data_IF_122545088036
#
_entry.id   IF_122545088036
#
_cell.length_a   1.000
_cell.length_b   1.000
_cell.length_c   1.000
_cell.angle_alpha   90.00
_cell.angle_beta   90.00
_cell.angle_gamma   90.00
#
_symmetry.space_group_name_H-M   'P 1'
#
loop_
_entity.id
_entity.type
_entity.pdbx_description
1 polymer ?
#
# COMPACT_ATOMS: atom_id res chain seq x y z
N UNK A 1 -4.21 -13.15 19.26
CA UNK A 1 -4.26 -13.15 17.51
C UNK A 1 -2.90 -13.45 17.16
N UNK A 2 -2.55 -14.12 16.08
CA UNK A 2 -1.16 -14.12 15.47
C UNK A 2 -1.11 -13.68 14.67
N UNK A 3 0.47 -13.07 14.72
CA UNK A 3 0.91 -11.79 13.47
C UNK A 3 0.59 -11.89 12.19
N UNK A 4 0.56 -13.27 11.81
CA UNK A 4 0.91 -13.73 10.52
C UNK A 4 -0.77 -13.57 9.87
N UNK A 5 -2.26 -14.01 11.10
CA UNK A 5 -3.20 -13.74 10.53
C UNK A 5 -3.83 -12.13 10.27
N UNK A 6 -2.92 -11.11 11.01
CA UNK A 6 -3.30 -9.94 11.18
C UNK A 6 -2.57 -9.16 9.83
N UNK A 7 -1.83 -9.64 9.65
CA UNK A 7 -1.03 -9.28 8.40
C UNK A 7 -2.07 -9.63 6.95
N UNK A 8 -2.53 -11.19 6.92
CA UNK A 8 -3.09 -11.34 6.13
C UNK A 8 -5.03 -10.73 5.91
N UNK A 9 -5.02 -10.72 7.08
CA UNK A 9 -6.86 -9.63 7.28
C UNK A 9 -6.56 -8.64 6.66
N UNK A 10 -5.35 -7.79 6.56
CA UNK A 10 -5.17 -6.21 6.47
C UNK A 10 -4.05 -6.00 5.29
N UNK A 11 -3.50 -6.72 4.76
CA UNK A 11 -2.39 -7.05 3.67
C UNK A 11 -2.81 -6.35 2.11
N UNK A 12 -4.59 -6.25 2.14
CA UNK A 12 -5.06 -6.38 0.85
C UNK A 12 -5.14 -4.35 1.31
N UNK A 13 -5.32 -3.72 1.82
CA UNK A 13 -5.90 -2.36 2.30
C UNK A 13 -4.79 -1.26 1.62
N UNK A 14 -3.04 -1.85 1.69
CA UNK A 14 -2.50 -0.84 1.15
C UNK A 14 -2.47 -0.61 -0.31
N UNK A 15 -2.94 -1.94 -1.03
CA UNK A 15 -2.83 -1.64 -2.28
C UNK A 15 -4.05 -1.14 -2.54
N UNK A 16 -5.79 -1.87 -2.38
CA UNK A 16 -6.65 -1.07 -2.56
C UNK A 16 -6.98 0.04 -2.05
N UNK A 17 -6.92 0.77 -1.17
CA UNK A 17 -6.72 2.22 -0.84
C UNK A 17 -5.80 3.13 -1.20
N UNK A 18 -4.63 2.82 -1.74
CA UNK A 18 -3.89 3.58 -2.22
C UNK A 18 -4.67 4.06 -3.73
N UNK A 19 -5.19 2.81 -4.27
CA UNK A 19 -5.84 2.57 -5.61
C UNK A 19 -7.21 3.93 -5.74
N UNK A 20 -7.93 3.57 -4.62
CA UNK A 20 -9.18 4.84 -4.12
C UNK A 20 -8.35 5.82 -3.51
N UNK A 21 -7.71 6.08 -3.02
CA UNK A 21 -7.11 7.58 -3.03
C UNK A 21 -6.65 8.20 -4.37
N UNK A 22 -5.86 7.51 -5.31
CA UNK A 22 -5.68 7.76 -6.46
C UNK A 22 -7.05 8.03 -7.47
N UNK A 23 -8.06 7.23 -7.57
CA UNK A 23 -9.09 7.31 -8.20
C UNK A 23 -10.38 8.70 -7.59
N UNK A 24 -10.30 8.88 -6.26
CA UNK A 24 -10.80 10.17 -5.67
C UNK A 24 -9.94 11.34 -6.05
N UNK A 25 -8.86 10.97 -5.94
CA UNK A 25 -7.81 12.53 -6.60
C UNK A 25 -8.22 13.21 -7.79
N UNK A 26 -8.56 12.14 -8.81
CA UNK A 26 -8.79 11.90 -10.29
C UNK A 26 -10.14 12.60 -10.35
N UNK A 27 -11.28 11.98 -9.80
CA UNK A 27 -12.42 12.25 -9.28
C UNK A 27 -12.50 14.00 -9.23
N UNK A 28 -11.85 14.26 -8.00
CA UNK A 28 -11.38 15.67 -7.92
C UNK A 28 -10.70 16.59 -8.85
N UNK A 29 -10.29 16.35 -9.76
CA UNK A 29 -9.43 16.69 -10.91
C UNK A 29 -11.00 17.42 -11.67
N UNK A 30 -11.77 16.19 -12.27
CA UNK A 30 -13.09 16.30 -12.70
C UNK A 30 -14.10 17.15 -12.57
N UNK A 31 -14.07 17.44 -10.98
CA UNK A 31 -15.09 18.50 -10.35
C UNK A 31 -14.50 19.53 -9.89
N UNK A 32 -13.47 19.86 -10.44
CA UNK A 32 -12.61 20.90 -9.69
C UNK A 32 -12.87 21.36 -8.01
N UNK A 33 -13.13 19.94 -7.19
CA UNK A 33 -13.07 20.12 -6.05
C UNK A 33 -12.15 20.60 -5.26
N UNK A 34 -11.54 21.09 -4.39
CA UNK A 34 -11.14 21.34 -3.33
C UNK A 34 -10.97 20.17 -2.13
N UNK A 35 -12.61 20.12 -1.61
CA UNK A 35 -12.54 19.21 -0.66
C UNK A 35 -12.93 17.50 -0.84
N UNK A 36 -12.79 17.70 -2.31
CA UNK A 36 -12.58 16.09 -3.22
C UNK A 36 -10.87 15.33 -3.19
N UNK A 37 -10.27 16.41 -3.76
CA UNK A 37 -8.81 16.59 -3.35
C UNK A 37 -8.56 16.49 -1.74
N UNK A 38 -8.69 17.04 -0.64
CA UNK A 38 -8.49 16.99 0.41
C UNK A 38 -9.19 15.20 0.93
N UNK A 39 -9.84 15.21 0.99
CA UNK A 39 -10.58 13.68 1.41
C UNK A 39 -9.88 12.43 0.65
N UNK A 40 -9.04 12.21 -0.84
CA UNK A 40 -8.33 11.32 -1.12
C UNK A 40 -7.07 11.75 -0.27
N UNK A 41 -6.66 12.94 0.10
CA UNK A 41 -5.07 13.09 0.69
C UNK A 41 -5.76 12.26 2.39
N UNK A 42 -7.06 12.29 3.06
CA UNK A 42 -7.21 12.31 4.15
C UNK A 42 -6.99 10.30 4.02
N UNK A 43 -7.64 9.72 3.08
CA UNK A 43 -7.62 8.27 2.41
C UNK A 43 -6.16 8.29 2.70
N UNK A 44 -5.16 8.54 1.42
CA UNK A 44 -3.93 8.24 1.92
C UNK A 44 -3.34 8.03 2.99
N UNK A 45 -3.64 9.22 3.74
CA UNK A 45 -2.95 9.22 5.03
C UNK A 45 -3.48 8.10 6.15
N UNK A 46 -4.76 7.62 6.02
CA UNK A 46 -5.63 6.85 6.74
C UNK A 46 -4.95 5.25 6.65
N UNK A 47 -4.47 5.24 4.85
CA UNK A 47 -3.96 3.60 4.33
C UNK A 47 -2.53 3.96 4.69
N UNK A 48 -1.37 4.64 5.08
CA UNK A 48 -0.31 4.81 5.61
C UNK A 48 -0.62 4.47 6.87
N UNK A 49 -1.13 4.92 8.03
CA UNK A 49 -1.69 4.30 9.25
C UNK A 49 -1.71 2.61 9.05
N UNK A 50 -2.58 2.11 8.28
CA UNK A 50 -2.63 0.86 8.69
C UNK A 50 -1.60 -0.02 7.68
N UNK A 51 -1.05 0.90 6.92
CA UNK A 51 0.42 -0.17 6.22
C UNK A 51 1.13 -0.14 7.28
N UNK A 52 1.66 0.64 8.27
CA UNK A 52 2.45 0.88 9.46
C UNK A 52 2.04 -1.10 10.17
N UNK A 53 0.72 -1.44 10.55
CA UNK A 53 0.09 -2.24 10.81
C UNK A 53 0.05 -3.47 10.33
N UNK A 54 0.51 -3.24 9.26
CA UNK A 54 0.76 -4.19 7.70
C UNK A 54 1.88 -5.02 7.54
N UNK A 55 2.77 -4.10 8.04
CA UNK A 55 4.44 -4.38 8.02
C UNK A 55 4.69 -5.07 8.77
N UNK A 56 4.52 -4.26 10.19
CA UNK A 56 5.39 -4.66 11.52
C UNK A 56 4.22 -6.01 11.83
N UNK A 57 2.69 -6.31 11.20
CA UNK A 57 2.32 -7.97 11.49
C UNK A 57 2.94 -8.78 10.89
N UNK A 58 3.47 -8.61 9.61
CA UNK A 58 4.18 -8.76 8.44
C UNK A 58 5.74 -9.57 9.12
N UNK A 59 6.49 -8.94 9.35
CA UNK A 59 7.90 -8.79 10.02
C UNK A 59 7.92 -9.83 11.19
N UNK A 60 7.01 -9.42 12.24
CA UNK A 60 6.41 -10.39 13.70
C UNK A 60 6.31 -12.05 12.95
N UNK A 61 5.53 -12.28 11.88
CA UNK A 61 5.41 -13.28 11.55
C UNK A 61 6.08 -14.45 10.72
N UNK A 62 7.57 -13.94 9.79
CA UNK A 62 8.49 -14.46 9.46
C UNK A 62 8.56 -15.62 9.96
N UNK A 63 9.12 -15.75 10.67
CA UNK A 63 9.67 -16.77 11.43
C UNK A 63 8.67 -17.77 11.94
N UNK A 64 7.67 -17.59 11.80
CA UNK A 64 6.86 -18.68 12.13
C UNK A 64 6.04 -19.19 10.88
N UNK A 65 6.33 -18.46 9.43
CA UNK A 65 5.80 -19.16 8.36
C UNK A 65 6.98 -19.91 7.37
N UNK A 66 7.68 -19.68 7.42
CA UNK A 66 9.42 -20.03 7.05
C UNK A 66 9.08 -21.16 6.81
N UNK A 67 9.02 -22.22 7.51
CA UNK A 67 8.76 -23.71 7.84
C UNK A 67 7.79 -24.32 7.32
N UNK A 68 6.42 -23.62 7.08
CA UNK A 68 5.29 -24.01 6.78
C UNK A 68 5.34 -24.98 5.11
N UNK A 69 4.66 -26.55 4.79
CA UNK A 69 4.89 -27.02 3.94
C UNK A 69 4.35 -26.44 3.19
N UNK A 70 4.85 -25.80 1.99
CA UNK A 70 3.59 -25.42 1.00
C UNK A 70 4.46 -24.05 0.44
N UNK A 71 5.44 -23.59 1.43
CA UNK A 71 5.10 -22.08 1.78
C UNK A 71 6.64 -21.75 0.74
N UNK A 72 6.75 -20.62 -0.02
CA UNK A 72 8.10 -20.89 -1.29
C UNK A 72 8.85 -19.83 -0.24
N UNK A 73 9.99 -20.39 0.02
CA UNK A 73 10.89 -19.23 0.95
C UNK A 73 11.32 -18.61 0.46
N UNK A 74 11.63 -18.76 -0.86
CA UNK A 74 12.56 -18.15 -2.10
C UNK A 74 12.15 -16.21 -1.96
N UNK A 75 10.79 -16.61 -1.58
CA UNK A 75 10.02 -15.36 -2.52
C UNK A 75 9.44 -14.41 -0.96
N UNK A 76 9.89 -14.87 0.02
CA UNK A 76 10.06 -14.23 1.80
C UNK A 76 10.54 -13.29 1.43
N UNK A 77 12.42 -13.01 1.38
CA UNK A 77 13.29 -12.42 1.55
C UNK A 77 12.83 -11.19 0.68
N UNK A 78 12.11 -11.76 -0.96
CA UNK A 78 12.04 -10.31 -1.89
C UNK A 78 10.97 -9.50 -1.51
N UNK A 79 9.81 -10.44 -0.90
CA UNK A 79 8.62 -9.47 -0.74
C UNK A 79 9.36 -8.28 0.75
N UNK A 80 9.53 -9.05 1.21
CA UNK A 80 9.84 -8.15 2.38
C UNK A 80 11.04 -7.01 2.24
N UNK A 81 11.99 -7.11 1.42
CA UNK A 81 12.91 -6.14 1.19
C UNK A 81 12.08 -4.84 0.37
N UNK A 82 11.07 -6.06 -0.24
CA UNK A 82 10.46 -4.17 -1.28
C UNK A 82 9.17 -3.87 -0.18
N UNK A 83 8.44 -4.77 0.74
CA UNK A 83 7.74 -4.31 1.43
C UNK A 83 7.92 -3.31 2.54
N UNK A 84 9.26 -3.62 2.86
CA UNK A 84 9.99 -2.46 3.78
C UNK A 84 10.52 -1.00 2.99
N UNK A 85 11.05 -1.20 1.66
CA UNK A 85 11.02 0.22 0.97
C UNK A 85 9.59 1.04 0.29
N UNK A 86 8.54 -0.06 0.18
CA UNK A 86 7.45 0.66 -0.26
C UNK A 86 6.28 1.26 1.35
N UNK A 87 6.88 0.38 2.70
CA UNK A 87 6.69 0.51 3.76
C UNK A 87 7.42 2.36 4.05
N UNK A 88 8.63 2.63 3.68
CA UNK A 88 9.15 3.85 3.89
C UNK A 88 8.36 4.60 3.07
N UNK A 89 8.23 4.50 1.73
CA UNK A 89 7.83 5.36 0.78
C UNK A 89 6.52 5.91 1.17
N UNK A 90 5.59 5.12 1.71
CA UNK A 90 4.36 5.23 2.24
C UNK A 90 4.19 6.21 3.35
N UNK A 91 5.30 5.92 4.32
CA UNK A 91 5.51 6.96 5.12
C UNK A 91 5.44 8.64 5.05
N UNK A 92 6.52 8.18 4.18
CA UNK A 92 6.85 9.62 3.80
C UNK A 92 5.88 10.19 2.94
N UNK A 93 5.14 9.61 2.40
CA UNK A 93 3.60 9.98 1.12
C UNK A 93 2.61 10.95 2.44
N UNK A 94 2.81 9.82 3.25
CA UNK A 94 1.66 10.10 4.55
C UNK A 94 1.83 11.15 5.06
N UNK A 95 2.84 11.72 5.71
CA UNK A 95 3.84 12.85 6.41
C UNK A 95 3.57 13.94 5.63
N UNK A 96 3.15 13.89 4.01
CA UNK A 96 3.20 15.05 3.02
C UNK A 96 1.88 15.25 2.99
N UNK A 97 1.14 14.32 2.80
CA UNK A 97 -0.36 14.48 2.68
C UNK A 97 -0.89 15.02 3.91
N UNK A 98 -0.46 14.94 5.04
CA UNK A 98 -0.75 15.31 6.29
C UNK A 98 -0.41 16.78 6.68
N UNK A 99 0.65 16.87 6.19
CA UNK A 99 1.53 18.33 6.06
C UNK A 99 0.56 19.05 4.84
N UNK A 100 0.23 18.49 3.76
CA UNK A 100 -0.94 19.21 3.10
C UNK A 100 -2.08 19.76 3.38
N UNK A 101 -2.20 18.62 3.55
CA UNK A 101 -3.96 18.69 5.01
C UNK A 101 -3.64 20.01 5.76
N UNK A 102 -2.80 20.21 6.55
CA UNK A 102 -2.69 21.16 7.44
C UNK A 102 -2.16 22.47 6.78
N UNK A 103 -1.36 22.67 6.10
CA UNK A 103 -0.75 24.08 5.40
C UNK A 103 -2.19 24.00 4.14
N UNK A 104 -2.83 23.32 3.56
CA UNK A 104 -4.53 24.00 2.71
C UNK A 104 -5.29 23.79 3.92
N UNK A 105 -5.57 23.71 4.93
CA UNK A 105 -7.09 23.83 6.09
C UNK A 105 -7.81 25.54 5.27
N UNK A 106 -8.92 24.76 5.39
CA UNK A 106 -9.58 25.82 4.99
C UNK A 106 -9.33 27.80 5.53
N UNK A 107 -9.30 28.73 4.85
CA UNK A 107 -9.68 28.79 3.50
C UNK A 107 -8.98 28.73 2.52
N UNK A 108 -7.67 27.92 2.47
CA UNK A 108 -6.66 27.51 1.47
C UNK A 108 -6.89 26.30 0.40
N UNK A 109 -6.64 26.69 -0.31
CA UNK A 109 -7.19 25.25 -1.64
C UNK A 109 -5.80 25.28 -1.88
N UNK A 110 -5.74 23.66 -2.54
CA UNK A 110 -4.26 22.99 -2.83
C UNK A 110 -4.11 23.16 -3.90
N UNK A 111 -2.86 24.11 -4.24
CA UNK A 111 -2.83 24.30 -6.13
C UNK A 111 -2.56 23.16 -7.27
N UNK A 112 -3.36 23.36 -8.18
CA UNK A 112 -3.34 22.42 -8.81
C UNK A 112 -1.33 21.21 -8.94
N UNK A 113 -0.38 22.27 -9.31
CA UNK A 113 0.78 21.45 -8.83
C UNK A 113 0.91 20.70 -8.25
N UNK A 114 0.59 20.86 -6.62
CA UNK A 114 0.53 19.80 -5.38
C UNK A 114 -0.31 18.91 -5.75
N UNK A 115 -1.59 19.19 -6.34
CA UNK A 115 -2.48 17.80 -6.38
C UNK A 115 -1.76 16.92 -7.68
N UNK A 116 -1.22 17.31 -8.59
CA UNK A 116 -0.69 16.69 -9.76
C UNK A 116 0.26 15.94 -8.76
N UNK A 117 1.56 16.47 -8.18
CA UNK A 117 2.04 15.76 -7.24
C UNK A 117 1.93 14.62 -6.52
N UNK A 118 0.79 14.99 -5.82
CA UNK A 118 0.04 13.84 -4.94
C UNK A 118 -0.35 12.85 -5.76
N UNK A 119 -0.91 13.42 -7.29
CA UNK A 119 -1.47 11.88 -8.21
C UNK A 119 -0.58 11.21 -8.48
N UNK A 120 0.96 11.77 -8.89
CA UNK A 120 1.98 10.77 -9.78
C UNK A 120 2.20 9.98 -8.27
N UNK A 121 3.06 10.73 -6.82
CA UNK A 121 3.37 9.37 -5.52
C UNK A 121 2.00 8.77 -5.29
N UNK A 122 1.21 9.27 -5.51
CA UNK A 122 0.27 8.15 -5.24
C UNK A 122 -0.06 6.99 -6.68
N UNK A 123 0.41 6.70 -7.27
CA UNK A 123 0.77 6.31 -8.56
C UNK A 123 1.69 5.25 -8.27
N UNK A 124 3.61 5.83 -8.14
CA UNK A 124 4.22 4.75 -7.71
C UNK A 124 4.09 4.33 -6.80
N UNK A 125 3.33 4.86 -5.61
CA UNK A 125 3.12 4.42 -4.34
C UNK A 125 2.30 3.37 -4.50
N UNK A 126 0.97 3.34 -5.59
CA UNK A 126 0.22 1.58 -5.70
C UNK A 126 1.00 1.06 -6.27
N UNK A 127 1.49 1.59 -7.46
CA UNK A 127 2.71 0.18 -7.95
C UNK A 127 3.64 -0.29 -7.71
N UNK A 128 4.12 0.51 -6.27
CA UNK A 128 5.41 -0.61 -5.56
C UNK A 128 4.33 -1.64 -4.61
N UNK A 129 3.04 -1.17 -3.92
CA UNK A 129 2.18 -1.87 -2.97
C UNK A 129 1.68 -3.05 -3.94
N UNK A 130 1.31 -3.26 -5.11
CA UNK A 130 0.66 -4.19 -6.01
C UNK A 130 2.22 -4.98 -6.34
N UNK A 131 3.38 -4.82 -6.34
CA UNK A 131 4.68 -5.53 -6.97
C UNK A 131 4.63 -6.27 -5.40
N UNK A 132 4.65 -5.48 -4.24
CA UNK A 132 4.68 -6.27 -2.79
C UNK A 132 3.87 -7.38 -2.79
N UNK A 133 2.92 -7.15 -3.32
CA UNK A 133 1.50 -8.10 -3.32
C UNK A 133 1.62 -9.12 -3.92
N UNK A 134 2.46 -8.90 -5.36
CA UNK A 134 2.88 -10.22 -6.21
C UNK A 134 3.75 -10.31 -5.72
N UNK A 135 4.74 -10.14 -5.20
CA UNK A 135 5.83 -10.89 -4.59
C UNK A 135 5.24 -12.11 -3.11
N UNK A 136 4.84 -11.34 -2.89
CA UNK A 136 3.65 -12.22 -1.04
C UNK A 136 3.01 -12.89 -1.57
N UNK A 137 2.38 -12.46 -3.15
CA UNK A 137 1.50 -13.81 -3.89
C UNK A 137 2.37 -15.38 -4.02
N UNK A 138 3.23 -15.07 -4.47
CA UNK A 138 4.59 -15.91 -5.04
C UNK A 138 4.73 -16.82 -3.59
N UNK A 139 4.44 -16.50 -2.38
CA UNK A 139 4.89 -17.16 -1.36
C UNK A 139 4.10 -18.25 -1.19
N UNK A 140 2.81 -18.36 -1.27
CA UNK A 140 1.75 -19.44 -1.31
C UNK A 140 0.92 -19.85 -2.34
N UNK A 141 1.46 -19.39 -3.56
CA UNK A 141 0.48 -19.57 -4.68
C UNK A 141 1.22 -19.75 -5.65
N UNK A 142 1.21 -21.14 -5.78
CA UNK A 142 2.09 -21.60 -7.11
C UNK A 142 1.89 -21.90 -8.54
N UNK A 143 0.44 -21.14 -8.75
CA UNK A 143 -0.57 -20.80 -9.77
C UNK A 143 0.25 -19.20 -10.62
N UNK A 144 0.51 -19.07 -9.67
CA UNK A 144 1.09 -17.31 -10.04
C UNK A 144 2.46 -17.63 -10.98
N UNK A 145 3.01 -18.93 -10.92
CA UNK A 145 4.19 -19.04 -11.55
C UNK A 145 4.07 -19.93 -12.63
N UNK A 146 2.84 -20.37 -12.52
CA UNK A 146 2.32 -21.40 -14.18
C UNK A 146 2.87 -22.84 -13.89
N UNK A 147 3.29 -22.80 -12.57
CA UNK A 147 3.31 -24.56 -12.30
C UNK A 147 2.36 -24.96 -11.54
N UNK A 148 1.39 -26.15 -12.52
CA UNK A 148 0.57 -26.54 -11.59
C UNK A 148 0.64 -27.27 -10.84
N UNK A 149 0.35 -27.60 -9.76
CA UNK A 149 0.06 -28.98 -8.56
C UNK A 149 0.35 -30.15 -9.08
N UNK A 150 -0.31 -30.22 -10.34
CA UNK A 150 -0.90 -31.22 -10.91
C UNK A 150 -0.55 -31.83 -12.28
N UNK A 151 0.88 -32.26 -11.78
CA UNK A 151 1.90 -33.09 -12.77
C UNK A 151 2.50 -34.01 -11.70
N UNK A 152 1.40 -35.05 -11.53
CA UNK A 152 1.91 -36.28 -10.73
C UNK A 152 1.99 -37.27 -12.52
#
# INVERSE_FOLDING_TARGET
MSSAYLHILLNHIPVIGTALAAFVLLWGFFKRSDEIKKLSLVILFLVTLVTIVVYTSGDNSKGSVVSIEGVNSDFIDAHEEFAEKAFIASDVVGVLALTALFIYRKPKHIPMWVAIAFFVLILGLNGMMAWTAHLGGMINHTEIMGISPLKK
#
